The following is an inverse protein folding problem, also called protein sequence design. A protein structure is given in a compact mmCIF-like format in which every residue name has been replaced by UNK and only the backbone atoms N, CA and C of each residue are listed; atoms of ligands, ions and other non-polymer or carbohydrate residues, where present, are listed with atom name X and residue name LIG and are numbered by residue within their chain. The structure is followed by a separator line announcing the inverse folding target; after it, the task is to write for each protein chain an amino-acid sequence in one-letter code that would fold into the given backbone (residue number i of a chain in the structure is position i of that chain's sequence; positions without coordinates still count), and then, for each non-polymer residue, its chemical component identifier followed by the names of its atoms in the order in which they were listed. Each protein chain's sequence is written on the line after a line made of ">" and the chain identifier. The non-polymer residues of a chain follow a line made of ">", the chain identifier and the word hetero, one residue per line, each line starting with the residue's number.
data_IF_728296455698
#
_entry.id   IF_728296455698
#
_cell.length_a   1.000
_cell.length_b   1.000
_cell.length_c   1.000
_cell.angle_alpha   90.00
_cell.angle_beta   90.00
_cell.angle_gamma   90.00
#
_symmetry.space_group_name_H-M   'P 1'
#
loop_
_entity.id
_entity.type
_entity.pdbx_description
1 polymer ?
#
# COMPACT_ATOMS: atom_id res chain seq x y z
N UNK A 1 -20.66 -13.88 15.31
CA UNK A 1 -20.18 -13.27 15.62
C UNK A 1 -20.56 -11.31 15.24
N UNK A 2 -20.20 -10.37 16.15
CA UNK A 2 -21.02 -9.27 15.78
C UNK A 2 -19.20 -7.92 15.50
N UNK A 3 -19.56 -7.20 14.29
CA UNK A 3 -18.28 -5.91 13.98
C UNK A 3 -17.25 -6.13 14.71
N UNK A 4 -17.92 -5.75 16.10
CA UNK A 4 -17.00 -5.34 16.70
C UNK A 4 -15.41 -6.44 17.57
N UNK A 5 -15.97 -7.45 17.34
CA UNK A 5 -15.59 -8.62 18.13
C UNK A 5 -14.33 -9.03 17.37
N UNK A 6 -14.51 -8.60 15.82
CA UNK A 6 -13.23 -8.95 14.90
C UNK A 6 -12.37 -7.64 14.60
N UNK A 7 -12.91 -6.73 14.84
CA UNK A 7 -11.99 -5.53 15.37
C UNK A 7 -11.00 -5.11 16.18
N UNK A 8 -11.50 -5.77 17.33
CA UNK A 8 -10.95 -6.49 18.32
C UNK A 8 -9.33 -7.60 18.05
N UNK A 9 -9.77 -8.22 17.36
CA UNK A 9 -8.71 -9.33 16.88
C UNK A 9 -7.50 -8.53 16.05
N UNK A 10 -8.46 -7.63 15.05
CA UNK A 10 -7.30 -6.97 14.44
C UNK A 10 -6.11 -5.74 15.30
N UNK A 11 -6.40 -5.68 15.98
CA UNK A 11 -5.88 -4.83 17.48
C UNK A 11 -4.79 -5.71 18.17
N UNK A 12 -4.90 -6.73 18.35
CA UNK A 12 -3.85 -7.47 18.70
C UNK A 12 -2.34 -8.02 18.00
N UNK A 13 -1.41 -7.29 17.59
CA UNK A 13 -0.19 -7.42 17.48
C UNK A 13 0.29 -8.99 17.33
N UNK A 14 0.71 -9.89 17.07
CA UNK A 14 1.34 -11.30 17.10
C UNK A 14 0.64 -12.52 17.11
N UNK A 15 -0.80 -12.52 17.03
CA UNK A 15 -1.44 -13.29 16.36
C UNK A 15 -1.20 -13.76 14.82
N UNK A 16 -1.13 -14.63 14.09
CA UNK A 16 -1.40 -14.84 12.96
C UNK A 16 -2.63 -15.34 12.34
N UNK A 17 -3.54 -14.47 11.85
CA UNK A 17 -4.82 -15.12 11.73
C UNK A 17 -5.01 -16.11 10.73
N UNK A 18 -5.76 -16.96 10.80
CA UNK A 18 -6.81 -17.77 10.01
C UNK A 18 -6.90 -17.76 9.00
N UNK A 19 -6.64 -18.28 7.28
CA UNK A 19 -7.74 -18.12 6.39
C UNK A 19 -8.76 -17.65 5.84
N UNK A 20 -9.44 -18.35 7.26
CA UNK A 20 -10.94 -17.86 7.36
C UNK A 20 -11.27 -17.22 7.97
N UNK A 21 -10.49 -16.72 9.23
CA UNK A 21 -10.37 -15.72 9.77
C UNK A 21 -10.71 -13.79 9.45
N UNK A 22 -9.10 -14.31 8.07
CA UNK A 22 -9.72 -13.08 7.21
C UNK A 22 -10.28 -12.88 6.29
N UNK A 23 -11.05 -13.94 6.07
CA UNK A 23 -12.39 -14.32 4.55
C UNK A 23 -13.68 -13.47 5.48
N UNK A 24 -13.91 -14.03 6.12
CA UNK A 24 -15.15 -13.20 7.68
C UNK A 24 -14.78 -11.89 8.25
N UNK A 25 -13.19 -11.77 7.97
CA UNK A 25 -13.01 -10.14 8.12
C UNK A 25 -13.59 -9.61 7.25
N UNK A 26 -12.92 -9.70 5.47
CA UNK A 26 -12.67 -9.43 4.51
C UNK A 26 -14.33 -9.42 3.68
N UNK A 27 -15.37 -10.19 4.34
CA UNK A 27 -16.58 -10.34 4.04
C UNK A 27 -17.43 -9.37 4.71
N UNK A 28 -17.21 -9.02 6.06
CA UNK A 28 -17.75 -8.05 6.59
C UNK A 28 -17.07 -6.24 5.88
N UNK A 29 -16.37 -6.26 5.20
CA UNK A 29 -15.93 -5.12 4.94
C UNK A 29 -16.27 -5.01 2.96
N UNK A 30 -16.74 -6.20 2.47
CA UNK A 30 -17.14 -5.99 1.06
C UNK A 30 -18.96 -5.86 0.89
N UNK A 31 -18.49 -5.15 -0.39
CA UNK A 31 -20.49 -4.86 -0.82
C UNK A 31 -20.77 -5.74 -1.43
N UNK A 32 -22.29 -5.76 -1.40
CA UNK A 32 -22.93 -6.40 -1.83
C UNK A 32 -22.68 -7.24 -3.29
N UNK A 33 -22.03 -6.62 -4.38
CA UNK A 33 -21.59 -6.92 -5.28
C UNK A 33 -20.85 -8.12 -5.14
N UNK A 34 -19.31 -7.54 -4.08
CA UNK A 34 -18.00 -8.46 -3.61
C UNK A 34 -18.91 -9.30 -3.41
N UNK A 35 -19.55 -9.59 -2.45
CA UNK A 35 -20.11 -10.63 -1.56
C UNK A 35 -21.55 -11.34 -2.67
N UNK A 36 -22.04 -10.87 -3.66
CA UNK A 36 -22.53 -11.82 -4.43
C UNK A 36 -21.64 -12.71 -5.47
N UNK A 37 -20.49 -12.36 -5.60
CA UNK A 37 -19.27 -13.06 -6.07
C UNK A 37 -18.60 -13.53 -5.27
N UNK A 38 -18.54 -14.02 -4.12
CA UNK A 38 -17.62 -14.50 -3.46
C UNK A 38 -16.66 -15.83 -3.51
N UNK A 39 -17.64 -16.53 -4.15
CA UNK A 39 -16.66 -17.68 -4.93
C UNK A 39 -15.54 -17.17 -5.91
N UNK A 40 -16.32 -16.35 -6.97
CA UNK A 40 -15.75 -16.31 -8.22
C UNK A 40 -14.08 -15.53 -7.42
N UNK A 41 -14.32 -14.20 -6.44
CA UNK A 41 -13.17 -13.68 -6.06
C UNK A 41 -12.19 -14.40 -5.19
N UNK A 42 -12.34 -16.01 -5.23
CA UNK A 42 -11.60 -16.49 -4.82
C UNK A 42 -10.09 -16.36 -4.81
N UNK A 43 -9.56 -16.40 -6.29
CA UNK A 43 -8.63 -16.86 -6.25
C UNK A 43 -7.24 -15.21 -5.90
N UNK A 44 -8.20 -14.13 -6.14
CA UNK A 44 -7.89 -12.68 -5.58
C UNK A 44 -8.06 -12.76 -4.00
N UNK A 45 -8.83 -13.35 -3.61
CA UNK A 45 -8.80 -13.49 -1.85
C UNK A 45 -7.78 -14.39 -1.30
N UNK A 46 -7.55 -15.48 -2.27
CA UNK A 46 -6.38 -16.13 -1.69
C UNK A 46 -5.02 -15.29 -1.85
N UNK A 47 -4.19 -15.13 -3.00
CA UNK A 47 -3.42 -13.84 -3.27
C UNK A 47 -3.17 -12.93 -2.04
N UNK A 48 -4.23 -12.02 -1.87
CA UNK A 48 -3.61 -11.21 -0.52
C UNK A 48 -3.92 -11.69 0.20
N UNK A 49 -4.20 -12.89 1.04
CA UNK A 49 -4.31 -13.04 1.90
C UNK A 49 -2.65 -13.79 2.62
N UNK A 50 -2.43 -14.41 1.21
CA UNK A 50 -0.89 -14.99 1.15
C UNK A 50 0.49 -13.91 1.23
N UNK A 51 -0.01 -12.81 0.47
CA UNK A 51 1.04 -11.27 0.61
C UNK A 51 0.20 -10.84 1.86
N UNK A 52 -0.55 -11.37 2.76
CA UNK A 52 -0.63 -10.31 4.52
C UNK A 52 -1.04 -9.42 4.25
N UNK A 53 -1.98 -8.86 3.10
CA UNK A 53 -2.34 -7.56 2.97
C UNK A 53 -4.34 -7.88 3.91
N UNK A 54 -4.67 -6.81 4.19
CA UNK A 54 -5.57 -6.58 5.00
C UNK A 54 -6.77 -5.08 4.32
N UNK A 55 -7.96 -6.21 3.92
CA UNK A 55 -8.75 -4.74 3.22
C UNK A 55 -9.56 -4.28 4.28
N UNK A 56 -10.06 -2.95 4.53
CA UNK A 56 -10.85 -2.43 5.48
C UNK A 56 -11.44 -1.49 5.07
N UNK A 57 -13.19 -1.13 5.00
CA UNK A 57 -13.53 -0.51 4.60
C UNK A 57 -13.81 0.70 5.83
N UNK A 58 -13.41 1.96 5.49
CA UNK A 58 -13.65 2.93 6.16
C UNK A 58 -15.33 3.36 6.36
N UNK A 59 -15.58 3.96 5.07
CA UNK A 59 -16.80 4.74 4.81
C UNK A 59 -17.24 3.98 3.41
N UNK A 60 -16.67 3.31 2.72
CA UNK A 60 -16.79 2.14 1.40
C UNK A 60 -16.50 1.11 1.22
N UNK A 61 -17.33 0.49 1.14
CA UNK A 61 -17.35 -1.11 1.17
C UNK A 61 -16.40 -1.61 -0.40
N UNK A 62 -15.18 -2.36 0.11
CA UNK A 62 -14.47 -3.28 -1.16
C UNK A 62 -15.54 -3.53 -2.16
N UNK A 63 -15.60 -3.50 -3.29
CA UNK A 63 -15.86 -4.22 -4.45
C UNK A 63 -14.78 -4.55 -5.13
N UNK A 64 -15.12 -5.83 -6.16
CA UNK A 64 -14.33 -6.43 -6.52
C UNK A 64 -13.44 -6.12 -7.73
N UNK A 65 -13.74 -5.52 -8.03
CA UNK A 65 -12.88 -3.99 -9.06
C UNK A 65 -12.06 -3.67 -8.39
N UNK A 66 -12.65 -2.71 -7.14
CA UNK A 66 -11.35 -2.40 -6.06
C UNK A 66 -9.87 -3.90 -5.79
N UNK A 67 -10.68 -4.50 -5.51
CA UNK A 67 -10.01 -5.63 -5.10
C UNK A 67 -8.91 -6.11 -5.93
N UNK A 68 -9.49 -6.51 -7.56
CA UNK A 68 -8.27 -6.45 -8.63
C UNK A 68 -7.22 -5.67 -9.08
N UNK A 69 -7.26 -4.63 -8.65
CA UNK A 69 -6.37 -3.42 -8.70
C UNK A 69 -5.10 -4.15 -7.39
N UNK A 70 -5.77 -4.24 -6.40
CA UNK A 70 -5.06 -4.48 -5.32
C UNK A 70 -3.88 -5.81 -5.77
N UNK A 71 -5.01 -6.71 -5.93
CA UNK A 71 -4.45 -7.79 -6.55
C UNK A 71 -2.90 -7.81 -7.82
N UNK A 72 -3.35 -6.78 -8.16
CA UNK A 72 -2.39 -6.58 -9.51
C UNK A 72 -1.07 -5.19 -8.87
N UNK A 73 -1.43 -4.66 -8.24
CA UNK A 73 -0.66 -4.02 -7.31
C UNK A 73 0.36 -5.17 -6.64
N UNK A 74 -0.32 -6.29 -6.02
CA UNK A 74 0.60 -7.38 -5.18
C UNK A 74 1.56 -7.81 -6.03
N UNK A 75 0.90 -8.38 -7.44
CA UNK A 75 1.52 -9.21 -8.36
C UNK A 75 3.06 -8.19 -9.04
N UNK A 76 2.38 -7.20 -9.29
CA UNK A 76 3.42 -6.61 -10.34
C UNK A 76 4.96 -6.34 -8.85
N UNK A 77 4.44 -5.37 -7.98
CA UNK A 77 5.26 -5.27 -6.80
C UNK A 77 6.22 -6.80 -6.60
N UNK A 78 5.62 -7.83 -5.81
CA UNK A 78 6.40 -8.96 -6.02
C UNK A 78 7.01 -9.38 -6.58
N UNK A 79 6.60 -9.51 -8.30
CA UNK A 79 7.55 -9.60 -9.65
C UNK A 79 8.52 -8.96 -9.55
N UNK A 80 8.42 -7.53 -9.47
CA UNK A 80 9.22 -6.58 -10.02
C UNK A 80 10.62 -6.46 -8.60
N UNK A 81 10.06 -6.69 -7.43
CA UNK A 81 11.20 -6.66 -6.50
C UNK A 81 11.91 -7.89 -6.06
N UNK A 82 11.04 -8.82 -6.40
CA UNK A 82 11.80 -10.45 -6.13
C UNK A 82 11.21 -10.63 -4.63
N UNK A 83 10.89 -12.00 -4.09
CA UNK A 83 11.16 -12.32 -2.99
C UNK A 83 9.94 -12.83 -2.59
N UNK A 84 9.06 -12.99 -1.17
CA UNK A 84 7.76 -13.76 -0.98
C UNK A 84 7.23 -12.22 -0.35
N UNK A 85 6.20 -12.44 -1.47
CA UNK A 85 4.74 -11.43 -1.25
C UNK A 85 4.46 -11.12 0.34
N UNK A 86 4.35 -12.06 1.32
CA UNK A 86 4.42 -11.63 2.58
C UNK A 86 5.30 -11.09 3.69
N UNK A 87 6.51 -11.36 2.80
CA UNK A 87 7.81 -10.82 3.48
C UNK A 87 7.86 -9.24 3.11
N UNK A 88 7.68 -8.67 1.96
CA UNK A 88 7.27 -7.66 1.26
C UNK A 88 5.94 -7.00 2.33
N UNK A 89 4.74 -7.33 1.86
CA UNK A 89 3.64 -6.68 2.10
C UNK A 89 2.59 -7.24 3.27
N UNK A 90 3.34 -8.12 4.24
CA UNK A 90 2.74 -8.36 5.23
C UNK A 90 2.11 -7.34 6.51
N UNK A 91 1.24 -7.24 6.88
CA UNK A 91 0.41 -6.15 7.26
C UNK A 91 0.49 -5.19 7.12
N UNK A 92 0.54 -5.11 5.50
CA UNK A 92 -0.39 -4.10 4.94
C UNK A 92 -1.54 -3.79 5.16
N UNK A 93 -2.55 -2.69 5.46
CA UNK A 93 -4.17 -2.49 5.79
C UNK A 93 -4.26 -1.27 5.03
N UNK A 94 -5.40 -2.01 3.49
CA UNK A 94 -5.75 -0.73 2.73
C UNK A 94 -7.19 -0.79 3.17
N UNK A 95 -7.48 0.76 3.14
CA UNK A 95 -8.52 1.41 3.71
C UNK A 95 -9.32 2.11 2.62
N UNK A 96 -10.02 1.70 2.43
CA UNK A 96 -11.29 2.33 1.26
C UNK A 96 -12.62 3.40 1.95
N UNK A 97 -12.28 4.91 1.47
CA UNK A 97 -12.82 5.93 1.62
C UNK A 97 -13.67 6.84 0.62
N UNK A 98 -14.26 7.61 1.15
CA UNK A 98 -14.99 8.80 0.07
C UNK A 98 -14.04 9.72 -0.19
N UNK A 99 -12.95 10.24 1.11
CA UNK A 99 -12.60 11.44 1.39
C UNK A 99 -11.18 10.67 2.18
N UNK A 100 -10.30 10.67 1.39
CA UNK A 100 -9.12 10.72 2.10
C UNK A 100 -7.98 11.91 2.62
N UNK A 101 -8.34 12.01 3.93
CA UNK A 101 -7.77 13.68 4.37
C UNK A 101 -6.29 12.92 5.64
N UNK A 102 -5.17 13.28 5.12
CA UNK A 102 -4.17 12.80 6.01
C UNK A 102 -4.20 13.61 7.05
N UNK A 103 -3.62 12.72 8.78
CA UNK A 103 -3.85 13.43 9.85
C UNK A 103 -3.75 15.00 9.63
N UNK A 104 -2.61 15.30 9.74
CA UNK A 104 -2.21 16.59 9.53
C UNK A 104 -3.10 17.66 8.67
N UNK A 105 -4.31 17.29 7.88
CA UNK A 105 -4.87 17.74 7.05
C UNK A 105 -5.62 19.25 7.76
N UNK A 106 -6.06 19.38 8.89
CA UNK A 106 -6.13 20.41 9.75
C UNK A 106 -4.93 21.66 9.74
N UNK A 107 -3.72 21.32 9.86
CA UNK A 107 -2.93 22.49 9.77
C UNK A 107 -2.79 22.73 7.92
N UNK A 108 -2.83 22.06 6.73
CA UNK A 108 -3.29 22.24 5.34
C UNK A 108 -4.11 23.09 5.58
N UNK A 109 -5.51 23.21 6.08
CA UNK A 109 -6.58 23.57 5.43
C UNK A 109 -6.52 24.68 6.18
N UNK A 110 -5.54 25.01 7.46
CA UNK A 110 -5.65 26.67 7.98
C UNK A 110 -4.31 26.94 7.19
N UNK A 111 -3.18 26.47 6.20
CA UNK A 111 -2.64 27.53 5.80
C UNK A 111 -2.72 27.57 4.12
N UNK A 112 -3.84 26.33 3.75
CA UNK A 112 -4.10 26.74 2.41
C UNK A 112 -5.77 27.61 1.65
N UNK A 113 -6.14 27.10 3.15
CA UNK A 113 -7.62 26.96 3.18
C UNK A 113 -8.51 26.79 2.22
N UNK A 114 -8.18 25.21 2.04
CA UNK A 114 -8.55 24.50 0.90
C UNK A 114 -9.07 23.30 1.62
N UNK A 115 -9.66 22.11 1.30
CA UNK A 115 -9.42 20.69 2.34
C UNK A 115 -8.36 19.87 1.52
N UNK A 116 -7.48 18.88 2.30
CA UNK A 116 -6.34 18.36 1.75
C UNK A 116 -7.09 17.32 0.37
N UNK A 117 -8.15 16.72 0.83
CA UNK A 117 -8.82 15.52 0.33
C UNK A 117 -8.68 16.36 -1.76
N UNK A 118 -8.39 17.17 -2.05
CA UNK A 118 -8.87 17.40 -3.27
C UNK A 118 -7.26 17.18 -4.07
N UNK A 119 -6.50 17.48 -3.31
CA UNK A 119 -5.02 17.69 -3.27
C UNK A 119 -4.39 15.56 -3.50
N UNK A 120 -4.90 15.13 -2.99
CA UNK A 120 -4.62 13.26 -2.33
C UNK A 120 -5.58 12.12 -2.50
N UNK A 121 -5.55 11.43 -3.62
CA UNK A 121 -6.02 10.69 -3.80
C UNK A 121 -5.67 9.44 -3.27
N UNK A 122 -4.46 9.23 -2.41
CA UNK A 122 -4.31 7.96 -1.06
C UNK A 122 -3.19 8.82 -0.39
N UNK A 123 -2.90 8.23 0.66
CA UNK A 123 -1.60 8.80 1.62
C UNK A 123 -1.96 7.02 2.30
N UNK A 124 -0.34 7.13 2.64
CA UNK A 124 0.33 6.33 3.85
C UNK A 124 0.48 6.74 4.65
N UNK A 125 0.33 6.07 6.03
CA UNK A 125 0.63 6.36 7.41
C UNK A 125 0.52 4.90 8.50
N UNK A 126 1.76 4.94 8.87
CA UNK A 126 1.56 3.21 9.78
C UNK A 126 1.32 2.25 9.46
N UNK A 127 1.92 1.87 8.35
CA UNK A 127 1.27 0.26 7.85
C UNK A 127 -0.27 0.69 6.80
N UNK A 128 -0.71 1.66 7.27
CA UNK A 128 -2.06 1.75 6.50
C UNK A 128 -1.67 2.48 5.17
N UNK A 129 -2.61 1.97 3.91
CA UNK A 129 -2.77 2.96 2.75
C UNK A 129 -4.37 3.52 2.77
N UNK A 130 -4.84 4.77 2.91
CA UNK A 130 -5.72 5.43 2.82
C UNK A 130 -6.11 5.69 1.31
N UNK A 131 -7.30 4.90 0.70
CA UNK A 131 -7.39 5.05 -0.92
C UNK A 131 -8.59 5.54 -0.94
N UNK A 132 -8.90 7.06 -1.96
CA UNK A 132 -10.11 7.52 -2.34
C UNK A 132 -11.09 6.55 -3.50
N UNK A 133 -12.17 6.11 -2.94
CA UNK A 133 -12.89 5.17 -3.81
C UNK A 133 -13.26 5.41 -5.18
N UNK A 134 -13.08 6.52 -5.48
CA UNK A 134 -13.03 7.21 -6.89
C UNK A 134 -11.59 7.18 -7.93
N UNK A 135 -10.73 6.72 -6.82
CA UNK A 135 -9.55 7.00 -7.10
C UNK A 135 -8.39 5.65 -7.08
N UNK A 136 -9.47 4.42 -6.59
CA UNK A 136 -8.46 3.08 -6.98
C UNK A 136 -7.97 2.66 -8.00
N UNK A 137 -6.51 3.33 -8.28
CA UNK A 137 -5.77 3.05 -9.57
C UNK A 137 -4.36 2.55 -9.18
N UNK A 138 -4.36 1.83 -10.12
CA UNK A 138 -2.88 1.08 -9.78
C UNK A 138 -1.35 1.62 -9.57
N UNK A 139 -1.34 2.47 -10.16
CA UNK A 139 -0.16 3.86 -10.01
C UNK A 139 0.02 4.18 -9.16
N UNK A 140 -1.39 4.90 -7.75
CA UNK A 140 -1.35 5.35 -7.35
C UNK A 140 -1.67 4.53 -5.83
N UNK A 141 -1.96 3.31 -5.98
CA UNK A 141 -1.60 2.17 -4.96
C UNK A 141 -0.13 1.61 -4.97
N UNK A 142 1.13 1.41 -6.23
CA UNK A 142 1.86 1.07 -5.70
C UNK A 142 2.84 2.29 -5.62
N UNK A 143 2.59 3.11 -5.70
CA UNK A 143 3.10 4.67 -5.34
C UNK A 143 3.28 4.59 -3.47
N UNK A 144 2.01 4.22 -3.15
CA UNK A 144 1.70 4.00 -1.45
C UNK A 144 2.21 2.90 -0.97
N UNK A 145 2.41 1.70 -1.16
CA UNK A 145 2.98 0.93 -1.52
C UNK A 145 4.30 1.00 -1.11
N UNK A 146 5.33 1.78 -2.13
CA UNK A 146 6.34 2.41 -1.75
C UNK A 146 6.63 3.15 -0.84
N UNK A 147 5.80 3.74 -0.45
CA UNK A 147 5.64 4.42 1.27
C UNK A 147 5.86 3.28 2.38
N UNK A 148 5.15 2.31 1.90
CA UNK A 148 4.87 1.34 3.05
C UNK A 148 6.19 0.75 2.93
N UNK A 149 7.04 0.16 2.05
CA UNK A 149 8.12 -0.12 1.91
C UNK A 149 9.51 0.37 2.34
N UNK A 150 9.19 1.59 2.00
CA UNK A 150 10.37 2.54 2.71
C UNK A 150 10.12 2.89 4.15
N UNK A 151 9.11 3.39 5.02
CA UNK A 151 8.57 3.02 6.01
C UNK A 151 8.85 1.52 6.84
N UNK A 152 8.72 0.55 6.06
CA UNK A 152 9.31 -1.01 6.45
C UNK A 152 10.89 -1.18 6.26
N UNK A 153 11.57 -0.90 5.30
CA UNK A 153 13.25 -0.72 5.44
C UNK A 153 14.13 0.44 5.37
N UNK A 154 13.77 1.46 6.03
CA UNK A 154 14.36 2.82 5.39
C UNK A 154 15.12 3.21 4.68
N UNK A 155 14.94 3.30 3.57
CA UNK A 155 15.41 3.44 1.66
C UNK A 155 15.35 4.49 1.73
N UNK A 156 14.57 5.50 2.00
CA UNK A 156 14.75 6.65 1.11
C UNK A 156 16.01 8.01 2.02
N UNK A 157 16.94 7.52 2.65
CA UNK A 157 18.05 8.05 3.57
C UNK A 157 18.82 7.34 2.27
N UNK A 158 18.91 6.40 2.19
CA UNK A 158 20.26 5.50 1.36
C UNK A 158 20.06 6.14 -0.18
N UNK A 159 18.52 6.13 -0.76
CA UNK A 159 18.62 6.64 -1.88
C UNK A 159 18.52 8.12 -1.81
N UNK A 160 18.65 9.04 -1.53
CA UNK A 160 19.09 10.73 -1.20
C UNK A 160 20.42 10.63 -1.25
N UNK A 161 21.05 9.61 -0.31
CA UNK A 161 22.91 9.65 -0.88
C UNK A 161 23.20 9.70 -1.56
N UNK A 162 22.41 8.27 -2.51
CA UNK A 162 22.78 7.61 -4.07
C UNK A 162 22.71 9.08 -5.23
N UNK A 163 21.32 9.31 -5.10
CA UNK A 163 21.24 10.59 -6.02
C UNK A 163 21.80 11.80 -5.75
N UNK A 164 22.47 12.24 -4.72
CA UNK A 164 23.09 12.93 -4.48
C UNK A 164 24.86 12.85 -4.98
N UNK A 165 25.43 11.91 -4.71
CA UNK A 165 26.33 11.44 -5.05
C UNK A 165 26.41 11.54 -6.73
N UNK A 166 25.73 10.60 -7.48
CA UNK A 166 25.51 10.72 -8.82
C UNK A 166 25.18 12.33 -9.57
N UNK A 167 25.15 13.52 -8.78
CA UNK A 167 25.03 15.03 -8.62
C UNK A 167 23.62 15.19 -8.90
N UNK A 168 22.51 14.43 -8.86
CA UNK A 168 20.89 14.59 -8.88
C UNK A 168 20.36 15.04 -7.98
N UNK A 169 19.26 15.98 -8.51
CA UNK A 169 18.41 16.49 -7.06
C UNK A 169 17.17 15.54 -6.96
N UNK A 170 16.97 15.73 -5.28
CA UNK A 170 16.00 14.77 -5.11
C UNK A 170 14.54 15.72 -5.75
N UNK A 171 13.60 14.97 -5.87
CA UNK A 171 12.22 15.20 -6.26
C UNK A 171 11.56 16.04 -5.06
N UNK A 172 11.10 16.80 -5.06
CA UNK A 172 9.96 17.22 -3.88
C UNK A 172 10.51 17.00 -2.26
N UNK A 173 10.63 15.77 -2.20
CA UNK A 173 11.27 15.05 -0.97
C UNK A 173 11.76 13.73 -1.05
N UNK A 174 13.02 13.31 -0.46
CA UNK A 174 13.10 12.00 -0.40
C UNK A 174 12.23 11.00 -0.27
N UNK A 175 11.33 10.99 0.09
CA UNK A 175 10.22 10.06 0.30
C UNK A 175 9.05 9.81 -0.59
N UNK A 176 8.50 11.00 -1.57
CA UNK A 176 7.81 11.55 -2.25
C UNK A 176 8.91 11.01 -3.62
N UNK A 177 10.22 11.53 -3.97
CA UNK A 177 10.59 10.96 -5.42
C UNK A 177 10.89 9.06 -5.27
N UNK A 178 11.21 8.89 -3.72
CA UNK A 178 11.28 7.19 -3.81
C UNK A 178 10.02 6.90 -4.22
N UNK A 179 9.13 7.10 -3.97
CA UNK A 179 7.77 6.00 -3.75
C UNK A 179 7.86 6.67 -5.29
N UNK A 180 7.52 7.69 -6.05
CA UNK A 180 7.61 7.82 -7.87
C UNK A 180 8.34 6.48 -8.74
N UNK A 181 9.48 7.00 -7.90
CA UNK A 181 10.59 5.90 -8.94
C UNK A 181 10.13 4.40 -8.66
N UNK A 182 9.67 4.02 -7.47
CA UNK A 182 9.34 2.72 -6.99
C UNK A 182 8.66 2.43 -7.98
N UNK A 183 7.27 3.34 -8.13
CA UNK A 183 6.07 3.09 -8.80
C UNK A 183 6.37 3.12 -10.85
N UNK A 184 7.12 4.21 -10.68
CA UNK A 184 7.35 3.58 -12.30
C UNK A 184 8.36 2.39 -12.56
N UNK A 185 9.61 2.17 -11.71
CA UNK A 185 10.41 0.78 -11.79
C UNK A 185 9.01 -0.73 -11.82
N UNK A 186 8.13 -0.58 -10.87
CA UNK A 186 6.96 -1.87 -11.04
C UNK A 186 6.55 -1.62 -12.22
N UNK A 187 5.71 -0.35 -12.36
CA UNK A 187 4.94 -0.43 -13.76
C UNK A 187 5.57 -0.23 -15.16
N UNK A 188 7.05 -0.37 -15.03
CA UNK A 188 7.92 -0.75 -16.55
C UNK A 188 7.63 0.68 -16.80
N UNK A 189 7.66 2.00 -16.36
CA UNK A 189 7.44 3.31 -16.99
C UNK A 189 9.09 3.81 -16.91
N UNK A 190 9.47 5.06 -17.99
CA UNK A 190 10.35 5.74 -18.19
C UNK A 190 11.11 6.19 -16.77
N UNK A 191 12.20 5.64 -16.51
CA UNK A 191 12.91 6.15 -15.40
C UNK A 191 14.19 6.50 -15.55
N UNK A 192 14.98 7.09 -15.16
CA UNK A 192 16.25 7.53 -14.81
C UNK A 192 17.54 6.08 -14.82
N UNK A 193 18.55 6.10 -15.37
CA UNK A 193 19.53 4.53 -14.61
C UNK A 193 19.82 4.49 -13.52
N UNK A 194 20.04 6.22 -12.85
CA UNK A 194 20.63 6.36 -11.55
C UNK A 194 19.49 5.81 -10.49
N UNK A 195 18.22 6.31 -10.57
CA UNK A 195 16.65 6.01 -9.61
C UNK A 195 16.82 4.22 -10.22
N UNK A 196 16.48 4.06 -11.37
CA UNK A 196 17.25 2.43 -11.60
C UNK A 196 17.78 1.58 -10.95
N UNK A 197 18.86 2.28 -11.21
CA UNK A 197 20.23 1.22 -10.74
C UNK A 197 19.97 1.12 -8.70
N UNK A 198 19.63 2.02 -8.52
CA UNK A 198 19.22 2.02 -7.01
C UNK A 198 18.43 1.13 -6.18
N UNK A 199 17.21 1.00 -7.24
CA UNK A 199 15.98 -0.06 -7.21
C UNK A 199 16.39 -1.19 -7.44
N UNK A 200 17.08 -1.73 -8.40
CA UNK A 200 17.45 -2.92 -8.75
C UNK A 200 18.23 -3.50 -7.87
N UNK A 201 19.44 -2.55 -6.95
CA UNK A 201 20.49 -2.79 -5.67
C UNK A 201 19.88 -3.47 -4.59
N UNK A 202 18.40 -2.63 -4.48
CA UNK A 202 18.11 -3.06 -2.86
C UNK A 202 17.38 -4.75 -3.15
N UNK A 203 17.86 -5.39 -2.38
CA UNK A 203 17.27 -6.52 -1.54
C UNK A 203 16.03 -5.91 -1.02
N UNK A 204 15.04 -6.45 -1.62
CA UNK A 204 13.69 -6.62 -1.07
C UNK A 204 12.87 -7.99 -0.85
N UNK A 205 13.62 -9.44 -0.87
CA UNK A 205 13.83 -10.16 0.25
C UNK A 205 15.11 -10.17 0.95
N UNK A 206 14.39 -10.79 2.54
CA UNK A 206 15.12 -10.61 3.41
C UNK A 206 15.72 -9.59 4.17
N UNK A 207 14.93 -9.61 5.49
CA UNK A 207 15.14 -8.79 6.33
C UNK A 207 16.63 -8.85 7.05
N UNK A 208 17.50 -8.14 6.11
CA UNK A 208 18.56 -7.55 6.84
C UNK A 208 18.90 -6.84 8.01
N UNK A 209 18.54 -7.19 9.13
CA UNK A 209 18.76 -6.70 10.59
C UNK A 209 20.72 -6.40 10.42
N UNK A 210 20.43 -4.65 9.85
CA UNK A 210 21.97 -4.58 9.71
C UNK A 210 22.45 -3.95 10.98
N UNK A 211 22.55 -4.93 11.54
CA UNK A 211 23.82 -4.90 13.11
C UNK A 211 24.24 -3.67 12.91
#
# INVERSE_FOLDING_TARGET
>A
MGRRSLAALVRRPGRAWTRQQWDEYTALQAGAELLARWAQAEPLRDELWRAGVILRAGDVPWTLEAMEVVADGVRRVTARCGGDARELLGGLVLILEIRTEPWWAPLWRLWNRKPASLRFGAYQNRGKIHLRADNVRLATLVHEMGHYLDEKRHLSRAYGRHLRAAGLRVQTNRYEDLANAFANHVLGRPLDAVRQGYLERVRWGTASKVR
#
